data_IF_490582403787
#
_entry.id   IF_490582403787
#
_cell.length_a   1.000
_cell.length_b   1.000
_cell.length_c   1.000
_cell.angle_alpha   90.00
_cell.angle_beta   90.00
_cell.angle_gamma   90.00
#
_symmetry.space_group_name_H-M   'P 1'
#
loop_
_entity.id
_entity.type
_entity.pdbx_description
1 polymer ?
#
# COMPACT_ATOMS: atom_id res chain seq x y z
N UNK A 1 -16.03 54.76 7.73
CA UNK A 1 -14.70 53.60 8.07
C UNK A 1 -15.42 52.43 8.61
N UNK A 2 -16.73 53.05 9.24
CA UNK A 2 -17.37 51.89 10.30
C UNK A 2 -18.11 50.74 9.66
N UNK A 3 -18.72 50.84 8.42
CA UNK A 3 -19.59 49.89 7.52
C UNK A 3 -18.03 49.50 6.73
N UNK A 4 -16.98 49.62 6.85
CA UNK A 4 -15.75 49.03 6.17
C UNK A 4 -15.26 47.23 7.30
N UNK A 5 -15.60 48.05 8.11
CA UNK A 5 -15.24 47.04 9.49
C UNK A 5 -16.42 45.74 9.57
N UNK A 6 -17.70 46.10 9.60
CA UNK A 6 -18.71 45.28 9.36
C UNK A 6 -18.47 44.44 8.39
N UNK A 7 -18.76 44.95 7.08
CA UNK A 7 -18.45 43.99 5.99
C UNK A 7 -17.10 42.88 5.80
N UNK A 8 -15.73 43.54 6.68
CA UNK A 8 -14.99 42.46 6.65
C UNK A 8 -15.23 41.67 7.83
N UNK A 9 -15.94 41.65 9.34
CA UNK A 9 -16.13 40.91 9.73
C UNK A 9 -17.23 39.66 9.55
N UNK A 10 -18.39 40.27 8.52
CA UNK A 10 -19.27 39.70 8.10
C UNK A 10 -18.57 38.44 7.23
N UNK A 11 -17.90 39.16 6.17
CA UNK A 11 -16.96 38.07 5.45
C UNK A 11 -16.25 37.46 6.40
N UNK A 12 -15.57 37.65 7.25
CA UNK A 12 -14.99 36.34 8.09
C UNK A 12 -15.86 35.52 8.93
N UNK A 13 -16.72 35.47 9.20
CA UNK A 13 -17.71 34.98 9.59
C UNK A 13 -18.76 33.37 8.53
N UNK A 14 -18.72 34.48 7.61
CA UNK A 14 -18.87 33.68 6.60
C UNK A 14 -18.10 32.99 5.81
N UNK A 15 -17.27 33.25 5.56
CA UNK A 15 -15.55 32.43 5.14
C UNK A 15 -15.50 31.20 5.96
N UNK A 16 -15.59 31.44 7.48
CA UNK A 16 -15.39 30.39 9.00
C UNK A 16 -16.89 29.40 8.92
N UNK A 17 -18.13 30.12 8.31
CA UNK A 17 -19.18 28.97 7.88
C UNK A 17 -19.18 27.85 7.33
N UNK A 18 -18.45 28.54 6.19
CA UNK A 18 -18.40 27.52 4.67
C UNK A 18 -17.07 26.85 4.80
N UNK A 19 -16.18 26.32 5.81
CA UNK A 19 -14.75 25.85 5.58
C UNK A 19 -15.14 24.54 6.26
N UNK A 20 -16.41 24.06 6.05
CA UNK A 20 -16.37 22.40 6.33
C UNK A 20 -16.05 21.62 5.46
N UNK A 21 -16.62 21.85 3.94
CA UNK A 21 -16.11 21.36 2.98
C UNK A 21 -14.73 20.68 3.00
N UNK A 22 -14.38 19.78 3.83
CA UNK A 22 -12.83 19.48 3.97
C UNK A 22 -13.34 18.33 2.20
N UNK A 23 -12.44 18.94 1.10
CA UNK A 23 -12.59 18.69 0.14
C UNK A 23 -12.18 17.16 -0.35
N UNK A 24 -13.01 16.15 -0.46
CA UNK A 24 -12.64 14.88 -0.03
C UNK A 24 -11.44 14.81 -0.81
N UNK A 25 -10.65 14.05 -0.32
CA UNK A 25 -9.06 14.30 -0.19
C UNK A 25 -8.93 13.17 -1.21
N UNK A 26 -8.28 13.59 -2.36
CA UNK A 26 -8.73 12.47 -3.66
C UNK A 26 -7.64 11.21 -3.61
N UNK A 27 -7.51 10.52 -3.73
CA UNK A 27 -6.71 9.08 -3.27
C UNK A 27 -6.17 8.38 -4.73
N UNK A 28 -5.33 7.67 -5.11
CA UNK A 28 -4.77 6.77 -5.91
C UNK A 28 -5.36 5.37 -5.81
N UNK A 29 -6.23 4.70 -6.46
CA UNK A 29 -5.87 3.54 -6.97
C UNK A 29 -4.85 3.35 -6.86
N UNK A 30 -4.74 1.49 -6.98
CA UNK A 30 -3.89 0.07 -6.97
C UNK A 30 -3.10 0.96 -8.52
N UNK A 31 -3.63 0.92 -9.47
CA UNK A 31 -3.64 1.19 -10.84
C UNK A 31 -2.89 2.86 -10.98
N UNK A 32 -3.00 3.56 -10.15
CA UNK A 32 -2.92 4.70 -10.53
C UNK A 32 -3.90 5.91 -10.42
N UNK A 33 -4.77 5.46 -10.69
CA UNK A 33 -6.33 6.50 -11.07
C UNK A 33 -6.96 7.13 -9.76
N UNK A 34 -7.30 8.13 -10.13
CA UNK A 34 -7.97 9.22 -9.01
C UNK A 34 -8.68 8.60 -9.13
N UNK A 35 -8.92 8.52 -7.30
CA UNK A 35 -10.70 8.29 -6.68
C UNK A 35 -11.03 9.43 -6.18
N UNK A 36 -12.05 10.24 -6.26
CA UNK A 36 -12.88 11.68 -5.70
C UNK A 36 -13.88 11.13 -5.00
N UNK A 37 -14.45 9.79 -5.00
CA UNK A 37 -15.98 9.73 -4.57
C UNK A 37 -15.57 8.91 -3.35
N UNK A 38 -16.62 9.08 -2.19
CA UNK A 38 -16.25 8.82 -0.46
C UNK A 38 -16.56 7.07 -0.74
N UNK A 39 -17.24 6.80 -1.71
CA UNK A 39 -17.60 5.53 -1.49
C UNK A 39 -16.10 4.24 -2.22
N UNK A 40 -15.66 5.09 -2.99
CA UNK A 40 -14.53 4.60 -4.00
C UNK A 40 -12.93 4.61 -2.55
N UNK A 41 -13.01 5.84 -2.23
CA UNK A 41 -11.82 6.04 -1.29
C UNK A 41 -11.99 5.38 0.05
N UNK A 42 -13.49 5.04 0.52
CA UNK A 42 -13.68 4.09 1.72
C UNK A 42 -13.03 2.75 1.30
N UNK A 43 -13.70 2.19 0.24
CA UNK A 43 -13.44 0.66 -0.23
C UNK A 43 -11.88 0.23 -0.45
N UNK A 44 -10.86 1.96 -0.88
CA UNK A 44 -9.20 1.73 -0.97
C UNK A 44 -8.72 1.64 0.19
N UNK A 45 -9.20 2.54 1.35
CA UNK A 45 -8.60 1.92 2.21
C UNK A 45 -8.83 0.81 3.25
N UNK A 46 -10.09 -0.04 2.65
CA UNK A 46 -10.51 -1.32 3.36
C UNK A 46 -9.52 -2.18 2.48
N UNK A 47 -9.41 -2.29 1.30
CA UNK A 47 -8.25 -2.91 0.80
C UNK A 47 -6.81 -2.79 1.17
N UNK A 48 -6.33 -1.60 1.54
CA UNK A 48 -5.05 -1.10 1.93
C UNK A 48 -4.81 -1.92 3.28
N UNK A 49 -6.06 -1.58 4.45
CA UNK A 49 -5.75 -2.14 5.40
C UNK A 49 -5.74 -3.78 5.65
N UNK A 50 -6.80 -4.40 4.60
CA UNK A 50 -6.66 -5.82 4.56
C UNK A 50 -5.52 -6.21 4.30
N UNK A 51 -4.77 -5.93 3.28
CA UNK A 51 -3.39 -6.70 2.87
C UNK A 51 -2.52 -6.17 3.77
N UNK A 52 -2.28 -5.33 5.00
CA UNK A 52 -1.47 -5.00 5.84
C UNK A 52 -1.80 -5.95 7.09
N UNK A 53 -3.27 -5.99 7.15
CA UNK A 53 -3.76 -7.01 8.43
C UNK A 53 -3.56 -8.27 8.15
N UNK A 54 -3.56 -8.83 6.87
CA UNK A 54 -3.46 -10.03 6.18
C UNK A 54 -1.53 -10.40 6.16
N UNK A 55 -1.44 -9.54 5.73
CA UNK A 55 0.23 -9.51 5.82
C UNK A 55 1.09 -10.16 6.55
N UNK A 56 0.93 -9.62 8.15
CA UNK A 56 1.40 -9.91 9.53
C UNK A 56 0.77 -11.65 9.20
N UNK A 57 -0.05 -12.37 9.08
CA UNK A 57 -0.15 -13.99 8.52
C UNK A 57 0.49 -14.58 7.78
N UNK A 58 0.63 -13.66 6.32
CA UNK A 58 1.39 -14.39 5.51
C UNK A 58 3.08 -14.10 5.72
N UNK A 59 3.64 -13.04 6.81
CA UNK A 59 4.82 -13.67 6.70
C UNK A 59 5.12 -14.78 7.82
N UNK A 60 4.10 -15.13 8.50
CA UNK A 60 4.15 -15.82 9.74
C UNK A 60 4.12 -17.51 8.78
N UNK A 61 3.24 -17.50 8.00
CA UNK A 61 3.29 -19.01 7.15
C UNK A 61 4.82 -19.14 6.11
N UNK A 62 5.09 -17.96 5.47
CA UNK A 62 6.50 -18.10 4.79
C UNK A 62 7.60 -18.52 5.83
N UNK A 63 8.02 -18.43 7.04
CA UNK A 63 8.77 -18.92 8.07
C UNK A 63 8.82 -20.21 7.85
N UNK A 64 7.37 -20.84 8.14
CA UNK A 64 6.85 -22.20 8.47
C UNK A 64 7.47 -23.12 7.41
N UNK A 65 7.51 -22.75 6.31
CA UNK A 65 7.41 -22.98 4.81
C UNK A 65 8.83 -23.67 4.27
N UNK A 66 10.14 -22.39 4.93
CA UNK A 66 11.49 -22.36 4.64
C UNK A 66 11.99 -23.68 5.57
N UNK A 67 11.59 -23.59 6.69
CA UNK A 67 12.02 -24.62 7.59
C UNK A 67 11.88 -26.06 6.86
N UNK A 68 10.94 -26.56 6.10
CA UNK A 68 10.72 -27.76 5.73
C UNK A 68 11.08 -28.31 3.98
N UNK A 69 11.96 -27.13 3.62
CA UNK A 69 12.32 -27.15 2.43
C UNK A 69 14.25 -27.12 2.82
N UNK A 70 14.33 -28.13 3.66
CA UNK A 70 15.91 -28.14 4.11
C UNK A 70 16.21 -29.65 4.15
N UNK A 71 15.31 -30.54 2.98
CA UNK A 71 15.32 -31.67 2.64
C UNK A 71 15.90 -32.39 1.81
N UNK A 72 17.65 -32.23 1.83
CA UNK A 72 18.14 -33.84 0.64
C UNK A 72 17.94 -33.35 -0.61
N UNK A 73 18.44 -32.51 -0.72
CA UNK A 73 18.91 -32.50 -2.38
C UNK A 73 20.24 -33.39 -2.26
N UNK A 74 20.35 -34.75 -2.61
CA UNK A 74 21.43 -35.49 -3.00
C UNK A 74 22.13 -35.03 -4.12
N UNK A 75 23.20 -34.31 -4.09
CA UNK A 75 24.29 -33.65 -5.17
C UNK A 75 25.15 -34.57 -5.52
N UNK A 76 24.61 -35.75 -6.51
CA UNK A 76 26.01 -36.42 -7.00
C UNK A 76 26.57 -35.68 -7.29
N UNK A 77 28.07 -36.03 -5.92
CA UNK A 77 29.20 -35.49 -6.90
C UNK A 77 30.09 -35.79 -8.14
N UNK A 78 30.37 -34.43 -8.87
CA UNK A 78 30.64 -34.88 -10.34
C UNK A 78 31.86 -35.74 -10.19
N UNK A 79 32.19 -36.49 -11.13
CA UNK A 79 33.62 -37.52 -10.88
C UNK A 79 34.84 -36.63 -11.76
N UNK A 80 35.58 -37.44 -11.59
CA UNK A 80 36.81 -36.56 -12.22
C UNK A 80 36.92 -37.13 -14.17
N UNK A 81 36.29 -38.39 -13.55
CA UNK A 81 36.09 -38.88 -15.28
C UNK A 81 34.93 -38.24 -16.60
N UNK A 82 33.79 -37.72 -15.47
CA UNK A 82 33.02 -36.82 -16.27
C UNK A 82 33.41 -35.68 -16.78
N UNK A 83 34.58 -35.33 -15.78
CA UNK A 83 35.19 -33.80 -15.98
C UNK A 83 35.91 -34.06 -17.54
N UNK A 84 36.74 -35.00 -17.54
CA UNK A 84 37.47 -35.57 -18.82
C UNK A 84 36.88 -35.44 -19.77
N UNK A 85 36.04 -36.49 -19.86
CA UNK A 85 34.98 -36.25 -20.80
C UNK A 85 33.94 -35.43 -21.51
N UNK A 86 33.75 -34.41 -21.08
CA UNK A 86 33.19 -32.88 -21.08
C UNK A 86 33.92 -31.93 -22.02
N UNK A 87 35.81 -32.20 -21.83
CA UNK A 87 36.70 -31.27 -22.33
C UNK A 87 37.27 -32.17 -23.47
N UNK A 88 36.83 -32.83 -23.92
CA UNK A 88 37.69 -34.06 -25.11
C UNK A 88 36.52 -33.56 -26.42
#
# INVERSE_FOLDING_TARGET
MRNKIKKLFYKALKNMRNKNEIDAMSIKSVDGKLLTEENQIMQRWKEHFEHLVNARNILQWNESEIAEKTEETDIEAITEDEVEEAVK
#
